data_IF_139727389941
#
_entry.id   IF_139727389941
#
_cell.length_a   1.000
_cell.length_b   1.000
_cell.length_c   1.000
_cell.angle_alpha   90.00
_cell.angle_beta   90.00
_cell.angle_gamma   90.00
#
_symmetry.space_group_name_H-M   'P 1'
#
loop_
_entity.id
_entity.type
_entity.pdbx_description
1 polymer ?
#
# COMPACT_ATOMS: atom_id res chain seq x y z
N UNK A 1 11.06 -5.38 10.06
CA UNK A 1 9.61 -5.95 9.74
C UNK A 1 8.55 -5.65 8.87
N UNK A 2 8.71 -6.60 8.00
CA UNK A 2 7.69 -5.64 6.84
C UNK A 2 6.32 -5.82 7.04
N UNK A 3 5.61 -5.30 6.78
CA UNK A 3 4.22 -5.17 7.33
C UNK A 3 3.16 -5.07 6.05
N UNK A 4 2.26 -5.77 5.58
CA UNK A 4 1.44 -5.95 4.76
C UNK A 4 -0.18 -5.30 5.25
N UNK A 5 -0.18 -4.13 4.53
CA UNK A 5 -1.71 -3.70 4.99
C UNK A 5 -2.69 -4.21 3.85
N UNK A 6 -4.08 -4.64 4.10
CA UNK A 6 -4.92 -4.88 3.02
C UNK A 6 -5.41 -3.16 2.99
N UNK A 7 -5.81 -3.07 1.83
CA UNK A 7 -6.67 -1.76 1.66
C UNK A 7 -5.43 -0.74 1.61
N UNK A 8 -6.34 0.50 0.76
CA UNK A 8 -5.33 1.56 0.36
C UNK A 8 -6.89 3.00 0.78
N UNK A 9 -7.52 2.54 1.35
CA UNK A 9 -8.21 3.95 1.26
C UNK A 9 -8.12 4.60 2.49
N UNK A 10 -8.83 5.52 3.22
CA UNK A 10 -8.66 6.43 4.65
C UNK A 10 -7.80 6.06 5.83
N UNK A 11 -8.24 4.50 6.30
CA UNK A 11 -8.06 4.24 7.04
C UNK A 11 -6.68 3.57 7.11
N UNK A 12 -6.53 2.67 6.05
CA UNK A 12 -5.55 1.88 5.97
C UNK A 12 -4.03 3.47 5.33
N UNK A 13 -4.52 4.00 4.64
CA UNK A 13 -3.21 5.08 4.54
C UNK A 13 -3.15 5.80 5.69
N UNK A 14 -3.87 5.88 6.90
CA UNK A 14 -3.76 6.46 7.93
C UNK A 14 -2.50 5.62 8.61
N UNK A 15 -3.01 4.49 8.76
CA UNK A 15 -2.39 3.31 9.56
C UNK A 15 -0.68 3.01 8.43
N UNK A 16 -0.64 3.52 7.68
CA UNK A 16 0.60 3.24 6.96
C UNK A 16 1.08 4.65 7.18
N UNK A 17 1.03 5.43 7.06
CA UNK A 17 1.56 6.68 7.48
C UNK A 17 1.90 6.71 8.77
N UNK A 18 1.79 6.57 9.53
CA UNK A 18 2.10 5.92 10.82
C UNK A 18 3.06 4.87 11.20
N UNK A 19 3.16 3.81 10.51
CA UNK A 19 4.03 2.54 10.51
C UNK A 19 5.10 2.92 9.77
N UNK A 20 5.46 3.52 8.72
CA UNK A 20 6.22 4.06 7.37
C UNK A 20 7.05 5.23 8.68
N UNK A 21 6.24 6.54 9.22
CA UNK A 21 7.14 7.40 10.27
C UNK A 21 8.08 6.43 11.53
N UNK A 22 7.44 5.06 12.00
CA UNK A 22 8.10 4.21 12.88
C UNK A 22 9.30 3.84 12.06
N UNK A 23 9.57 3.84 11.11
CA UNK A 23 10.72 3.15 10.31
C UNK A 23 10.01 1.78 9.72
N UNK A 24 9.04 1.52 9.76
CA UNK A 24 8.92 0.08 9.16
C UNK A 24 8.67 0.36 7.75
N UNK A 25 8.70 -0.82 6.81
CA UNK A 25 8.39 -0.56 5.91
C UNK A 25 6.83 -1.53 5.52
N UNK A 26 6.17 -0.58 4.55
CA UNK A 26 4.83 -1.23 4.07
C UNK A 26 4.83 -1.36 3.08
N UNK A 27 4.04 -2.29 2.89
CA UNK A 27 3.44 -2.89 1.48
C UNK A 27 1.75 -2.56 1.33
N UNK A 28 1.19 -2.17 0.10
CA UNK A 28 -0.28 -2.26 0.85
C UNK A 28 -0.79 -2.73 -0.49
N UNK A 29 -2.25 -3.10 -0.38
CA UNK A 29 -3.09 -3.90 -1.73
C UNK A 29 -4.28 -3.20 -1.32
N UNK A 30 -4.71 -3.06 -2.65
CA UNK A 30 -6.35 -2.67 -2.78
C UNK A 30 -6.90 -3.21 -3.84
N UNK A 31 -7.97 -3.31 -4.15
CA UNK A 31 -9.27 -3.75 -5.30
C UNK A 31 -8.54 -2.65 -6.56
N UNK A 32 -8.37 -3.34 -7.53
CA UNK A 32 -8.00 -2.55 -8.99
C UNK A 32 -8.95 -1.51 -9.41
N UNK A 33 -10.10 -1.48 -9.27
CA UNK A 33 -10.82 -0.57 -9.11
C UNK A 33 -11.63 -0.06 -8.08
N UNK A 34 -11.06 1.03 -6.80
CA UNK A 34 -11.63 0.81 -6.19
C UNK A 34 -12.76 2.06 -5.96
N UNK A 35 -14.56 1.64 -6.10
CA UNK A 35 -15.36 2.02 -6.07
C UNK A 35 -15.61 3.38 -5.48
N UNK A 36 -14.88 3.44 -4.51
CA UNK A 36 -14.70 4.46 -3.18
C UNK A 36 -14.58 5.66 -4.23
N UNK A 37 -15.73 6.72 -3.50
CA UNK A 37 -15.82 8.16 -3.57
C UNK A 37 -14.58 8.80 -3.50
N UNK A 38 -13.93 9.47 -4.43
CA UNK A 38 -12.80 10.18 -4.64
C UNK A 38 -12.36 11.01 -3.36
N UNK A 39 -10.53 10.12 -3.15
CA UNK A 39 -10.16 10.08 -1.74
C UNK A 39 -8.50 10.78 -1.87
N UNK A 40 -8.95 12.18 -1.85
CA UNK A 40 -7.65 13.26 -2.45
C UNK A 40 -6.61 12.96 -1.45
N UNK A 41 -6.51 12.04 -0.59
CA UNK A 41 -5.46 11.52 0.63
C UNK A 41 -5.60 10.63 1.00
N UNK A 42 -5.71 9.74 0.32
CA UNK A 42 -6.00 8.23 0.45
C UNK A 42 -4.35 7.71 -0.68
N UNK A 43 -3.69 6.61 -0.12
CA UNK A 43 -2.70 5.97 -1.26
C UNK A 43 -3.28 5.30 -2.36
N UNK A 44 -4.70 5.50 -1.88
CA UNK A 44 -5.52 4.12 -3.44
C UNK A 44 -5.31 5.21 -4.72
N UNK A 45 -4.90 6.61 -4.46
CA UNK A 45 -5.20 7.34 -5.59
C UNK A 45 -3.85 6.82 -6.47
N UNK A 46 -2.88 6.35 -5.88
CA UNK A 46 -1.73 5.70 -6.92
C UNK A 46 -2.77 4.53 -8.11
N UNK A 47 -3.17 3.75 -7.81
CA UNK A 47 -4.03 2.85 -8.43
C UNK A 47 -4.55 3.95 -9.85
N UNK A 48 -4.52 4.95 -9.72
CA UNK A 48 -5.06 5.83 -11.11
C UNK A 48 -3.49 6.51 -11.17
N UNK A 49 -2.86 7.23 -10.92
CA UNK A 49 -1.82 7.72 -11.45
C UNK A 49 -0.40 7.09 -11.46
N UNK A 50 -0.94 5.84 -10.71
CA UNK A 50 0.89 5.26 -10.40
C UNK A 50 1.56 5.63 -9.86
N UNK A 51 1.19 7.09 -9.02
CA UNK A 51 2.38 7.86 -7.97
C UNK A 51 1.28 8.57 -7.29
N UNK A 52 1.33 8.43 -5.53
CA UNK A 52 0.72 9.78 -4.73
C UNK A 52 1.60 10.11 -3.77
N UNK A 53 1.16 11.29 -3.13
CA UNK A 53 1.82 11.93 -2.10
C UNK A 53 0.78 12.12 -0.81
N UNK A 54 1.20 11.45 0.31
CA UNK A 54 0.25 11.56 1.61
C UNK A 54 0.73 12.45 2.52
N UNK A 55 1.40 13.44 3.00
CA UNK A 55 2.40 13.56 4.32
C UNK A 55 3.30 13.58 4.05
N UNK A 56 3.76 13.56 3.15
CA UNK A 56 5.72 13.68 2.31
C UNK A 56 5.71 12.04 2.19
N UNK A 57 4.83 11.54 2.60
CA UNK A 57 5.02 9.88 2.21
C UNK A 57 4.39 9.32 0.41
N UNK A 58 5.41 8.94 0.06
CA UNK A 58 5.07 8.67 -1.58
C UNK A 58 4.76 7.12 -1.79
N UNK A 59 3.49 6.95 -2.06
CA UNK A 59 2.92 5.64 -2.64
C UNK A 59 2.94 5.49 -4.03
N UNK A 60 3.75 4.50 -4.25
CA UNK A 60 3.89 3.43 -5.87
C UNK A 60 2.65 2.35 -6.30
N UNK A 61 2.49 2.60 -7.45
CA UNK A 61 1.60 1.30 -7.94
C UNK A 61 2.90 0.19 -8.03
N UNK A 62 2.92 -1.08 -7.67
CA UNK A 62 3.70 -1.91 -8.23
C UNK A 62 3.01 -2.69 -9.05
N UNK A 63 3.33 -3.56 -9.89
CA UNK A 63 2.87 -4.53 -10.58
C UNK A 63 2.49 -6.10 -10.02
N UNK A 64 4.17 -6.25 -8.96
CA UNK A 64 4.13 -7.59 -8.36
C UNK A 64 5.17 -7.43 -7.04
N UNK A 65 5.97 -8.63 -6.62
CA UNK A 65 6.87 -8.07 -5.35
C UNK A 65 7.87 -7.74 -6.04
N UNK A 66 8.61 -8.02 -6.92
CA UNK A 66 10.32 -7.35 -7.59
C UNK A 66 9.73 -5.96 -7.66
N UNK A 67 8.65 -5.38 -7.97
CA UNK A 67 9.45 -3.56 -8.30
C UNK A 67 8.48 -3.88 -6.88
N UNK A 68 7.51 -3.90 -6.21
CA UNK A 68 7.45 -4.14 -4.45
C UNK A 68 8.61 -3.08 -3.99
N UNK A 69 9.53 -4.17 -3.85
CA UNK A 69 10.81 -4.41 -3.34
C UNK A 69 11.51 -3.68 -3.80
N UNK A 70 11.85 -2.78 -5.45
CA UNK A 70 12.22 -2.31 -5.48
C UNK A 70 11.37 -0.27 -4.78
N UNK A 71 10.10 -0.50 -4.86
CA UNK A 71 9.62 0.65 -4.13
C UNK A 71 10.13 0.60 -2.60
N UNK A 72 9.88 -0.35 -2.20
CA UNK A 72 10.28 -0.22 -0.77
C UNK A 72 12.06 0.66 -0.40
N UNK A 73 12.84 -0.47 -1.14
CA UNK A 73 14.52 0.14 -1.11
C UNK A 73 14.38 1.68 -1.51
N UNK A 74 13.62 2.16 -2.26
CA UNK A 74 13.42 3.69 -2.33
C UNK A 74 12.57 4.25 -1.30
N UNK A 75 12.30 4.05 -0.33
CA UNK A 75 11.97 4.45 0.66
C UNK A 75 10.23 4.77 0.46
N UNK A 76 10.10 4.27 -0.46
CA UNK A 76 8.24 3.85 -0.29
C UNK A 76 7.49 3.10 -0.93
N UNK A 77 6.13 3.53 -0.61
CA UNK A 77 5.47 2.49 0.00
C UNK A 77 4.75 2.05 -1.76
N UNK A 78 4.80 0.65 -1.98
CA UNK A 78 4.07 0.06 -2.87
C UNK A 78 2.64 -0.16 -2.65
N UNK A 79 2.15 -0.06 -3.79
CA UNK A 79 0.33 -0.29 -3.39
C UNK A 79 0.33 -0.70 -4.73
N UNK A 80 -0.69 -2.30 -4.76
CA UNK A 80 -0.75 -3.43 -5.25
C UNK A 80 -2.37 -3.75 -5.76
N UNK A 81 -2.74 -3.98 -6.92
CA UNK A 81 -4.37 -4.29 -7.08
C UNK A 81 -3.88 -6.09 -7.04
N UNK A 82 -4.27 -6.31 -5.88
CA UNK A 82 -4.11 -8.29 -5.87
C UNK A 82 -5.20 -8.59 -4.69
N UNK A 83 -6.35 -8.71 -5.50
CA UNK A 83 -7.35 -9.21 -4.77
C UNK A 83 -7.32 -10.11 -4.01
N UNK A 84 -6.84 -11.34 -4.53
CA UNK A 84 -5.93 -12.56 -4.75
C UNK A 84 -5.19 -12.53 -3.32
N UNK A 85 -4.75 -11.86 -2.84
CA UNK A 85 -3.29 -12.37 -2.43
C UNK A 85 -2.51 -12.47 -2.39
N UNK A 86 -2.05 -12.34 -3.67
CA UNK A 86 -0.79 -13.03 -4.48
C UNK A 86 0.85 -12.80 -3.08
N UNK A 87 0.90 -11.46 -3.15
CA UNK A 87 1.61 -11.12 -2.76
C UNK A 87 2.15 -11.54 -1.31
N UNK A 88 1.80 -12.01 -0.55
CA UNK A 88 1.49 -12.80 0.22
C UNK A 88 3.19 -13.99 -0.18
N UNK A 89 2.56 -14.57 -1.41
CA UNK A 89 3.32 -15.52 -1.59
C UNK A 89 4.67 -15.24 -2.42
N UNK A 90 5.12 -14.00 -2.44
CA UNK A 90 5.66 -13.20 -3.32
C UNK A 90 6.90 -12.63 -2.26
N UNK A 91 6.35 -12.29 -1.15
CA UNK A 91 7.53 -11.76 0.13
C UNK A 91 6.50 -11.72 1.73
N UNK A 92 7.94 -12.00 2.25
CA UNK A 92 7.50 -12.72 3.40
C UNK A 92 7.11 -11.34 4.75
N UNK A 93 6.10 -11.29 5.00
CA UNK A 93 5.75 -10.47 5.71
C UNK A 93 5.81 -10.55 7.52
N UNK A 94 5.57 -10.07 8.32
CA UNK A 94 6.06 -10.38 9.54
C UNK A 94 4.70 -9.73 10.39
N UNK A 95 3.78 -8.88 9.77
CA UNK A 95 2.17 -8.62 10.07
C UNK A 95 1.63 -8.31 9.18
N UNK A 96 0.03 -8.75 8.97
CA UNK A 96 -0.70 -8.40 8.23
C UNK A 96 -2.02 -7.47 9.15
N UNK A 97 -2.18 -6.09 8.71
CA UNK A 97 -3.27 -5.46 8.77
C UNK A 97 -4.16 -5.49 7.86
N UNK A 98 -5.78 -6.12 8.31
CA UNK A 98 -6.60 -5.51 7.71
C UNK A 98 -7.40 -4.26 7.67
N UNK A 99 -7.28 -3.34 7.23
CA UNK A 99 -8.14 -2.33 6.80
C UNK A 99 -8.90 -2.14 5.73
N UNK A 100 -9.42 -3.38 5.12
CA UNK A 100 -10.67 -3.19 4.10
C UNK A 100 -11.74 -3.11 5.08
N UNK A 101 -12.71 -2.06 4.30
CA UNK A 101 -13.82 -1.68 4.48
C UNK A 101 -14.84 -2.90 4.11
N UNK A 102 -15.52 -3.43 4.89
CA UNK A 102 -16.62 -4.40 4.34
C UNK A 102 -18.01 -3.39 3.82
#
# INVERSE_FOLDING_TARGET
MLVLIKGAGDLATGAAVRLHRAGFPVVMTDIAQPTAVRRRVAFSQCMYDGVTEVEGITARRAANGEEANAILAAGEIPVLADPEGRILKELRFDAVVDAILA
#
